data_IF_507791805065
#
_entry.id   IF_507791805065
#
_cell.length_a   1.000
_cell.length_b   1.000
_cell.length_c   1.000
_cell.angle_alpha   90.00
_cell.angle_beta   90.00
_cell.angle_gamma   90.00
#
_symmetry.space_group_name_H-M   'P 1'
#
loop_
_entity.id
_entity.type
_entity.pdbx_description
1 polymer ?
#
# COMPACT_ATOMS: atom_id res chain seq x y z
N UNK A 1 59.75 -10.14 -9.22
CA UNK A 1 57.90 -10.48 -9.75
C UNK A 1 57.78 -8.72 -10.13
N UNK A 2 57.24 -8.76 -11.43
CA UNK A 2 57.33 -7.14 -11.91
C UNK A 2 55.86 -7.50 -11.89
N UNK A 3 55.12 -6.38 -10.50
CA UNK A 3 53.86 -5.74 -10.31
C UNK A 3 53.53 -4.78 -11.67
N UNK A 4 53.25 -5.78 -12.66
CA UNK A 4 52.54 -4.93 -13.55
C UNK A 4 51.53 -4.05 -13.41
N UNK A 5 51.33 -2.80 -13.84
CA UNK A 5 50.23 -1.58 -13.64
C UNK A 5 49.03 -2.37 -13.82
N UNK A 6 48.60 -3.15 -14.45
CA UNK A 6 47.39 -3.77 -14.33
C UNK A 6 46.98 -4.68 -13.68
N UNK A 7 47.99 -5.38 -13.07
CA UNK A 7 48.00 -6.16 -11.98
C UNK A 7 47.75 -5.45 -10.27
N UNK A 8 48.29 -4.51 -10.80
CA UNK A 8 48.15 -3.65 -9.17
C UNK A 8 47.00 -2.60 -9.49
N UNK A 9 46.08 -2.38 -10.26
CA UNK A 9 44.42 -2.37 -10.22
C UNK A 9 43.33 -3.09 -10.05
N UNK A 10 43.82 -3.84 -10.55
CA UNK A 10 43.37 -5.45 -10.05
C UNK A 10 43.11 -5.41 -8.79
N UNK A 11 44.19 -5.65 -8.15
CA UNK A 11 44.45 -6.03 -6.78
C UNK A 11 43.66 -4.96 -6.07
N UNK A 12 44.17 -3.52 -6.42
CA UNK A 12 43.71 -2.82 -5.66
C UNK A 12 41.98 -2.45 -5.68
N UNK A 13 41.23 -2.68 -6.56
CA UNK A 13 40.05 -2.98 -6.95
C UNK A 13 39.40 -4.47 -5.88
N UNK A 14 40.30 -5.32 -6.00
CA UNK A 14 40.05 -6.53 -5.39
C UNK A 14 40.06 -6.35 -4.25
N UNK A 15 40.76 -5.48 -3.23
CA UNK A 15 40.95 -4.85 -1.84
C UNK A 15 39.89 -4.14 -1.35
N UNK A 16 39.85 -2.83 -2.27
CA UNK A 16 38.65 -2.00 -1.98
C UNK A 16 37.43 -2.71 -2.04
N UNK A 17 36.56 -3.79 -3.40
CA UNK A 17 35.38 -4.59 -3.07
C UNK A 17 35.16 -5.29 -1.58
N UNK A 18 36.46 -6.40 -1.11
CA UNK A 18 36.25 -6.90 -0.38
C UNK A 18 36.22 -6.02 0.90
N UNK A 19 37.24 -4.57 0.83
CA UNK A 19 36.40 -3.87 2.26
C UNK A 19 35.36 -3.27 2.41
N UNK A 20 34.12 -3.33 1.48
CA UNK A 20 33.36 -2.73 0.91
C UNK A 20 32.27 -4.03 1.56
N UNK A 21 32.67 -5.29 1.14
CA UNK A 21 31.89 -6.25 1.80
C UNK A 21 32.13 -6.60 3.24
N UNK A 22 33.15 -6.44 3.58
CA UNK A 22 33.61 -6.60 5.29
C UNK A 22 32.94 -5.59 6.30
N UNK A 23 33.20 -4.13 5.51
CA UNK A 23 31.98 -3.36 6.01
C UNK A 23 30.92 -3.58 6.07
N UNK A 24 29.90 -3.49 4.95
CA UNK A 24 29.27 -4.14 4.94
C UNK A 24 28.12 -4.63 5.93
N UNK A 25 28.87 -6.25 5.84
CA UNK A 25 28.88 -7.29 7.07
C UNK A 25 28.89 -6.86 8.38
N UNK A 26 30.04 -6.08 8.65
CA UNK A 26 30.14 -5.83 9.54
C UNK A 26 28.81 -4.63 10.00
N UNK A 27 28.55 -4.00 9.31
CA UNK A 27 28.05 -2.81 9.39
C UNK A 27 26.20 -2.91 8.92
N UNK A 28 25.80 -3.91 9.02
CA UNK A 28 24.37 -4.63 8.22
C UNK A 28 23.30 -4.28 8.85
N UNK A 29 23.22 -3.37 9.81
CA UNK A 29 22.13 -2.45 10.34
C UNK A 29 22.15 -0.84 9.72
N UNK A 30 23.55 -0.56 9.29
CA UNK A 30 23.72 0.60 9.01
C UNK A 30 22.82 0.80 7.55
N UNK A 31 23.55 -0.65 6.53
CA UNK A 31 22.95 -0.83 5.30
C UNK A 31 21.35 -1.00 5.47
N UNK A 32 20.87 -1.24 6.25
CA UNK A 32 19.26 -1.90 5.95
C UNK A 32 18.68 -0.69 6.70
N UNK A 33 19.12 0.44 7.48
CA UNK A 33 18.76 1.45 7.95
C UNK A 33 18.70 2.76 6.96
N UNK A 34 19.82 2.53 6.23
CA UNK A 34 20.17 3.29 4.90
C UNK A 34 19.08 3.17 3.31
N UNK A 35 18.97 1.86 3.89
CA UNK A 35 17.69 1.15 2.46
C UNK A 35 16.53 1.69 2.91
N UNK A 36 16.11 1.23 4.12
CA UNK A 36 14.71 1.39 5.22
C UNK A 36 14.60 3.04 4.53
N UNK A 37 15.81 3.96 4.62
CA UNK A 37 15.32 5.67 4.61
C UNK A 37 15.29 5.90 2.70
N UNK A 38 15.58 5.40 2.20
CA UNK A 38 15.51 5.38 0.32
C UNK A 38 14.18 4.36 0.09
N UNK A 39 13.92 3.58 1.14
CA UNK A 39 12.33 3.23 0.68
C UNK A 39 11.49 4.10 0.95
N UNK A 40 11.64 4.82 1.98
CA UNK A 40 10.80 5.35 2.72
C UNK A 40 10.49 6.44 1.65
N UNK A 41 11.61 7.61 1.30
CA UNK A 41 11.59 8.93 0.36
C UNK A 41 10.91 7.75 -0.68
N UNK A 42 11.33 6.61 -1.48
CA UNK A 42 10.62 6.31 -2.54
C UNK A 42 8.73 5.84 -2.42
N UNK A 43 8.67 5.36 -1.16
CA UNK A 43 7.43 4.68 -1.22
C UNK A 43 5.92 5.94 -1.84
N UNK A 44 5.74 7.48 -1.53
CA UNK A 44 4.95 7.81 -1.71
C UNK A 44 4.86 7.83 -3.24
N UNK A 45 6.36 7.69 -4.29
CA UNK A 45 6.19 7.78 -5.51
C UNK A 45 5.72 5.75 -6.33
N UNK A 46 6.11 5.49 -5.31
CA UNK A 46 5.54 3.95 -5.76
C UNK A 46 3.87 3.47 -5.55
N UNK A 47 3.50 4.61 -4.31
CA UNK A 47 1.86 4.40 -4.11
C UNK A 47 1.15 5.95 -5.18
N UNK A 48 1.86 6.73 -5.78
CA UNK A 48 1.75 6.78 -6.62
C UNK A 48 1.31 6.34 -8.19
N UNK A 49 2.59 5.66 -8.37
CA UNK A 49 2.87 5.05 -9.49
C UNK A 49 1.93 3.66 -9.49
N UNK A 50 1.22 3.37 -8.21
CA UNK A 50 -0.22 2.26 -8.56
C UNK A 50 -1.44 3.33 -7.92
N UNK A 51 -1.58 4.17 -7.75
CA UNK A 51 -2.78 5.07 -7.82
C UNK A 51 -2.85 4.87 -9.34
N UNK A 52 -2.16 6.05 -10.26
CA UNK A 52 -1.79 6.13 -11.52
C UNK A 52 -2.71 5.01 -12.49
N UNK A 53 -2.00 3.56 -12.47
CA UNK A 53 -2.08 2.67 -12.76
C UNK A 53 -3.67 1.96 -12.87
N UNK A 54 -3.97 1.68 -11.19
CA UNK A 54 -5.38 1.69 -11.11
C UNK A 54 -6.27 3.11 -12.42
N UNK A 55 -5.91 4.18 -11.85
CA UNK A 55 -6.66 5.10 -12.52
C UNK A 55 -6.65 5.35 -13.99
N UNK A 56 -5.87 4.88 -14.54
CA UNK A 56 -5.37 5.16 -15.67
C UNK A 56 -6.53 4.15 -16.79
N UNK A 57 -7.07 2.94 -16.45
CA UNK A 57 -8.09 2.35 -16.30
C UNK A 57 -9.23 2.66 -17.09
N UNK A 58 -9.62 3.17 -15.89
CA UNK A 58 -11.38 4.12 -16.35
C UNK A 58 -10.93 5.72 -17.00
N UNK A 59 -10.03 5.94 -16.95
CA UNK A 59 -9.33 7.39 -17.63
C UNK A 59 -9.48 7.13 -19.16
N UNK A 60 -8.94 6.11 -18.99
CA UNK A 60 -8.76 5.78 -21.02
C UNK A 60 -9.77 5.17 -21.33
N UNK A 61 -10.73 4.53 -20.77
CA UNK A 61 -12.01 4.20 -21.39
C UNK A 61 -12.79 5.35 -21.89
N UNK A 62 -13.05 6.85 -20.54
CA UNK A 62 -13.36 7.81 -20.43
C UNK A 62 -12.70 8.74 -21.68
N UNK A 63 -11.80 8.90 -21.94
CA UNK A 63 -11.27 9.49 -22.83
C UNK A 63 -11.72 8.96 -24.33
N UNK A 64 -11.42 7.53 -24.68
CA UNK A 64 -12.27 6.74 -26.08
C UNK A 64 -13.15 7.34 -26.08
N UNK A 65 -14.12 7.30 -25.17
CA UNK A 65 -15.96 7.52 -25.50
C UNK A 65 -15.86 9.02 -25.75
N UNK A 66 -15.58 9.82 -24.95
CA UNK A 66 -15.75 10.90 -24.80
C UNK A 66 -15.30 11.84 -26.33
N UNK A 67 -13.67 11.86 -26.52
CA UNK A 67 -13.02 12.54 -27.54
C UNK A 67 -12.13 11.39 -28.51
N UNK A 68 -12.69 10.40 -28.72
CA UNK A 68 -11.86 9.41 -29.59
C UNK A 68 -12.83 9.51 -31.11
N UNK A 69 -13.00 10.68 -31.16
CA UNK A 69 -13.57 10.81 -32.84
C UNK A 69 -13.19 12.74 -32.63
N UNK A 70 -12.56 12.81 -31.65
CA UNK A 70 -11.42 14.31 -31.88
C UNK A 70 -10.96 14.48 -32.61
N UNK A 71 -10.51 15.66 -34.25
CA UNK A 71 -9.08 15.62 -34.65
C UNK A 71 -7.87 15.58 -34.32
N UNK A 72 -6.93 15.36 -34.50
CA UNK A 72 -5.75 15.41 -34.15
C UNK A 72 -5.40 16.98 -34.06
N UNK A 73 -4.91 17.19 -33.22
CA UNK A 73 -4.49 18.74 -33.00
C UNK A 73 -5.25 19.94 -32.73
N UNK A 74 -6.51 19.65 -32.48
CA UNK A 74 -7.94 20.38 -32.09
C UNK A 74 -7.13 20.85 -30.99
N UNK A 75 -7.79 21.89 -30.29
CA UNK A 75 -8.04 22.53 -29.00
C UNK A 75 -8.97 21.62 -27.62
N UNK A 76 -9.53 20.99 -28.80
CA UNK A 76 -9.85 19.58 -27.75
C UNK A 76 -9.49 18.66 -27.34
N UNK A 77 -8.05 18.45 -28.24
CA UNK A 77 -7.68 17.05 -28.35
C UNK A 77 -6.22 17.92 -26.89
N UNK A 78 -5.93 18.62 -27.13
CA UNK A 78 -4.98 18.86 -26.25
C UNK A 78 -5.65 19.09 -24.56
N UNK A 79 -7.03 19.69 -24.50
CA UNK A 79 -7.52 20.03 -23.12
C UNK A 79 -8.47 17.81 -22.61
N UNK A 80 -8.18 16.82 -23.86
CA UNK A 80 -8.71 15.83 -23.49
C UNK A 80 -8.21 15.22 -22.41
N UNK A 81 -7.44 15.12 -22.13
CA UNK A 81 -6.21 14.32 -21.04
C UNK A 81 -6.38 14.78 -19.61
N UNK A 82 -6.91 16.38 -19.31
CA UNK A 82 -6.93 16.94 -18.11
C UNK A 82 -8.29 16.64 -17.61
N UNK A 83 -9.06 16.90 -18.91
CA UNK A 83 -10.74 16.54 -18.64
C UNK A 83 -11.24 15.36 -18.33
N UNK A 84 -10.36 14.16 -18.93
CA UNK A 84 -10.65 12.71 -19.13
C UNK A 84 -9.91 12.71 -17.67
N UNK A 85 -9.06 13.24 -16.79
CA UNK A 85 -8.55 12.66 -15.69
C UNK A 85 -9.61 13.57 -14.36
N UNK A 86 -10.28 14.41 -14.82
CA UNK A 86 -11.20 15.68 -13.75
C UNK A 86 -12.18 14.23 -13.67
N UNK A 87 -12.77 14.03 -14.63
CA UNK A 87 -14.22 13.17 -15.21
C UNK A 87 -13.43 11.84 -14.21
N UNK A 88 -12.72 11.58 -14.46
CA UNK A 88 -12.18 10.27 -13.80
C UNK A 88 -11.97 10.47 -12.34
N UNK A 89 -11.91 11.22 -11.81
CA UNK A 89 -11.37 11.18 -10.44
C UNK A 89 -12.43 11.73 -10.08
N UNK A 90 -14.00 12.53 -10.37
CA UNK A 90 -14.92 12.66 -10.04
C UNK A 90 -15.83 11.22 -9.82
N UNK A 91 -15.63 10.68 -10.41
CA UNK A 91 -16.28 9.40 -10.78
C UNK A 91 -15.69 8.34 -9.78
N UNK A 92 -14.65 8.20 -9.36
CA UNK A 92 -13.63 7.32 -8.69
C UNK A 92 -14.21 7.85 -7.28
N UNK A 93 -14.25 9.33 -6.96
CA UNK A 93 -14.47 9.81 -5.87
C UNK A 93 -16.10 9.50 -5.51
N UNK A 94 -17.18 9.73 -6.88
CA UNK A 94 -18.36 9.02 -6.24
C UNK A 94 -18.95 7.47 -6.03
N UNK A 95 -18.28 6.56 -6.47
CA UNK A 95 -17.80 5.18 -6.25
C UNK A 95 -17.42 5.39 -4.93
N UNK A 96 -16.27 5.74 -4.72
CA UNK A 96 -15.71 5.55 -3.41
C UNK A 96 -16.64 5.83 -2.37
N UNK A 97 -17.63 7.34 -2.26
CA UNK A 97 -18.88 7.55 -1.65
C UNK A 97 -19.26 6.94 -1.28
N UNK A 98 -19.89 6.18 -2.52
CA UNK A 98 -21.19 5.01 -2.43
C UNK A 98 -20.68 3.75 -1.93
N UNK A 99 -19.54 3.31 -2.27
CA UNK A 99 -18.95 2.37 -1.35
C UNK A 99 -19.32 2.34 0.57
N UNK A 100 -18.57 3.63 0.65
CA UNK A 100 -18.65 4.24 2.08
C UNK A 100 -19.98 3.84 2.86
N UNK A 101 -20.77 4.78 1.77
CA UNK A 101 -22.31 4.97 2.81
C UNK A 101 -22.78 3.76 2.51
N UNK A 102 -22.76 2.85 1.85
CA UNK A 102 -23.23 1.42 1.68
C UNK A 102 -22.76 0.38 2.75
N UNK A 103 -21.37 0.39 2.73
CA UNK A 103 -20.48 -0.64 3.60
C UNK A 103 -20.55 -0.42 4.89
N UNK A 104 -19.61 1.21 5.38
CA UNK A 104 -20.20 1.07 7.10
C UNK A 104 -21.12 1.12 7.95
N UNK A 105 -22.23 1.66 7.26
CA UNK A 105 -23.27 0.78 8.20
C UNK A 105 -23.54 -0.22 8.30
N UNK A 106 -23.29 -1.60 6.99
CA UNK A 106 -23.22 -2.99 7.05
C UNK A 106 -22.52 -3.30 8.21
N UNK A 107 -21.23 -2.68 8.02
CA UNK A 107 -20.15 -3.38 8.49
C UNK A 107 -20.82 -3.04 9.75
N UNK A 108 -21.09 -1.76 10.50
CA UNK A 108 -21.32 -1.11 11.69
C UNK A 108 -22.34 -2.20 12.51
N UNK A 109 -23.51 -2.89 11.65
CA UNK A 109 -24.28 -3.68 12.23
C UNK A 109 -23.58 -4.88 12.25
N UNK A 110 -23.08 -5.35 11.52
CA UNK A 110 -22.47 -6.92 11.69
C UNK A 110 -21.55 -6.79 12.93
N UNK A 111 -20.67 -5.72 13.02
CA UNK A 111 -20.17 -5.58 13.79
C UNK A 111 -21.02 -5.70 15.90
N UNK A 112 -22.11 -5.06 15.61
CA UNK A 112 -23.14 -4.93 16.77
C UNK A 112 -23.64 -6.42 17.02
N UNK A 113 -23.72 -7.37 15.80
CA UNK A 113 -24.43 -8.33 16.06
C UNK A 113 -23.35 -9.25 16.58
N UNK A 114 -22.04 -9.52 15.87
CA UNK A 114 -20.89 -10.62 16.53
C UNK A 114 -20.89 -9.91 17.92
N UNK A 115 -20.92 -8.48 18.37
CA UNK A 115 -20.71 -8.28 19.87
C UNK A 115 -22.11 -8.58 20.70
N UNK A 116 -23.03 -9.43 20.20
CA UNK A 116 -23.98 -9.97 21.34
C UNK A 116 -23.95 -11.15 20.90
N UNK A 117 -23.71 -11.97 19.57
CA UNK A 117 -23.72 -13.21 19.31
C UNK A 117 -22.33 -14.14 19.80
N UNK A 118 -21.06 -13.26 19.81
CA UNK A 118 -20.08 -13.69 20.50
C UNK A 118 -20.20 -14.16 22.11
N UNK A 119 -20.42 -13.34 22.69
CA UNK A 119 -20.01 -13.59 24.14
C UNK A 119 -21.26 -14.58 24.51
N UNK A 120 -22.63 -14.98 23.79
CA UNK A 120 -23.54 -15.61 24.48
C UNK A 120 -23.45 -17.29 23.40
N UNK A 121 -22.40 -17.54 22.69
CA UNK A 121 -22.21 -18.49 22.16
C UNK A 121 -21.20 -19.29 22.01
N UNK A 122 -20.01 -18.42 22.09
CA UNK A 122 -18.65 -18.79 22.40
C UNK A 122 -18.40 -19.72 23.61
N UNK A 123 -19.27 -19.61 25.16
CA UNK A 123 -18.58 -20.35 25.92
C UNK A 123 -19.96 -21.67 26.12
N UNK A 124 -21.07 -21.67 25.41
CA UNK A 124 -21.50 -22.49 24.98
C UNK A 124 -21.18 -23.76 24.13
N UNK A 125 -20.40 -23.21 22.74
CA UNK A 125 -19.68 -23.93 22.30
C UNK A 125 -18.33 -24.59 22.50
N UNK A 126 -17.48 -23.73 23.60
CA UNK A 126 -16.24 -24.46 24.58
C UNK A 126 -17.29 -25.28 25.32
N UNK A 127 -18.06 -25.23 26.38
CA UNK A 127 -18.71 -26.27 26.70
C UNK A 127 -19.11 -27.78 26.40
N UNK A 128 -19.55 -27.41 24.98
CA UNK A 128 -19.90 -28.98 24.29
C UNK A 128 -18.21 -28.97 23.88
N UNK A 129 -17.21 -28.92 23.69
CA UNK A 129 -16.08 -28.94 23.39
C UNK A 129 -15.48 -30.06 24.34
N UNK A 130 -15.18 -28.90 25.64
CA UNK A 130 -14.96 -29.59 27.28
C UNK A 130 -15.59 -30.84 27.34
N UNK A 131 -17.38 -31.29 27.25
CA UNK A 131 -18.16 -32.22 27.11
C UNK A 131 -17.63 -33.51 25.96
N UNK A 132 -17.04 -33.40 25.30
CA UNK A 132 -16.40 -34.39 23.78
C UNK A 132 -15.04 -34.60 24.49
N UNK A 133 -14.30 -33.78 24.97
CA UNK A 133 -12.94 -34.31 25.94
C UNK A 133 -12.78 -34.27 26.98
N UNK A 134 -14.20 -34.63 27.52
CA UNK A 134 -13.60 -34.90 29.36
C UNK A 134 -13.06 -35.61 29.95
N UNK A 135 -12.86 -36.64 28.85
CA UNK A 135 -11.53 -37.54 29.25
C UNK A 135 -9.83 -37.28 29.26
N UNK A 136 -9.69 -36.29 28.78
CA UNK A 136 -8.15 -35.46 28.59
C UNK A 136 -8.33 -33.64 29.59
N UNK A 137 -8.05 -34.38 30.95
CA UNK A 137 -7.98 -33.26 31.92
C UNK A 137 -6.62 -31.77 31.24
N UNK A 138 -5.82 -32.04 30.40
CA UNK A 138 -4.97 -30.90 30.30
C UNK A 138 -5.67 -30.21 29.65
N UNK A 139 -6.40 -30.23 28.08
CA UNK A 139 -7.41 -30.05 27.15
C UNK A 139 -8.48 -28.85 27.97
N UNK A 140 -9.11 -29.47 28.90
CA UNK A 140 -10.31 -28.85 30.14
C UNK A 140 -9.50 -27.74 30.66
N UNK A 141 -8.11 -27.55 31.21
CA UNK A 141 -7.21 -26.81 31.95
C UNK A 141 -7.03 -25.66 30.44
N UNK A 142 -7.08 -25.89 29.74
CA UNK A 142 -6.79 -24.76 27.82
C UNK A 142 -7.49 -24.15 27.82
N UNK A 143 -8.70 -24.92 27.70
CA UNK A 143 -10.27 -24.11 27.20
C UNK A 143 -10.63 -23.49 28.23
N UNK A 144 -10.30 -23.59 29.73
CA UNK A 144 -10.94 -22.87 30.62
C UNK A 144 -10.26 -21.61 30.83
N UNK A 145 -8.70 -21.84 30.71
CA UNK A 145 -7.25 -20.54 30.04
C UNK A 145 -7.81 -19.79 29.28
N UNK A 146 -8.30 -20.46 28.10
CA UNK A 146 -8.97 -19.72 26.86
C UNK A 146 -10.24 -18.54 27.17
N UNK A 147 -11.38 -19.08 27.98
CA UNK A 147 -12.32 -18.74 28.70
C UNK A 147 -12.35 -17.38 29.33
N UNK A 148 -11.13 -17.59 29.98
CA UNK A 148 -10.77 -16.53 31.31
C UNK A 148 -10.23 -15.54 30.34
N UNK A 149 -9.10 -15.68 29.25
CA UNK A 149 -8.78 -15.06 28.67
C UNK A 149 -9.11 -13.84 27.58
N UNK A 150 -10.05 -14.39 27.13
CA UNK A 150 -10.82 -13.93 26.35
C UNK A 150 -11.89 -12.79 26.92
N UNK A 151 -11.58 -11.19 26.99
CA UNK A 151 -12.51 -10.63 27.23
C UNK A 151 -13.20 -9.90 26.04
N UNK A 152 -14.53 -10.62 25.56
CA UNK A 152 -15.10 -10.14 24.44
C UNK A 152 -15.68 -9.08 24.54
N UNK A 153 -15.69 -7.91 26.05
CA UNK A 153 -16.46 -6.54 26.22
C UNK A 153 -15.23 -5.90 25.80
N UNK A 154 -13.87 -6.11 25.79
CA UNK A 154 -12.83 -5.29 25.68
C UNK A 154 -12.59 -5.28 24.11
N UNK A 155 -12.53 -6.48 23.58
CA UNK A 155 -12.25 -6.81 22.03
C UNK A 155 -13.44 -6.03 20.94
N UNK A 156 -14.34 -6.13 21.81
CA UNK A 156 -15.60 -5.25 21.37
C UNK A 156 -15.69 -3.61 21.04
N UNK A 157 -15.37 -3.40 22.38
CA UNK A 157 -15.27 -2.10 22.50
C UNK A 157 -13.97 -1.36 21.75
N UNK A 158 -13.01 -2.38 21.62
CA UNK A 158 -11.99 -1.87 20.78
C UNK A 158 -12.41 -1.75 19.27
N UNK A 159 -12.77 -2.76 18.71
CA UNK A 159 -13.80 -3.01 17.18
C UNK A 159 -13.88 -1.59 17.36
N UNK A 160 -15.44 -1.41 17.69
CA UNK A 160 -16.34 -0.56 17.99
C UNK A 160 -15.62 1.15 18.23
N UNK A 161 -14.52 1.15 18.59
CA UNK A 161 -13.88 2.16 19.17
C UNK A 161 -13.05 2.51 17.59
N UNK A 162 -12.44 1.61 17.31
CA UNK A 162 -11.59 1.83 15.64
C UNK A 162 -12.74 1.84 14.53
N UNK A 163 -13.95 1.56 14.73
CA UNK A 163 -14.65 1.96 13.62
C UNK A 163 -15.70 3.06 13.45
N UNK A 164 -15.65 3.62 14.79
CA UNK A 164 -16.18 5.02 15.32
C UNK A 164 -15.41 6.20 15.18
N UNK A 165 -13.87 5.69 15.71
CA UNK A 165 -12.99 6.35 15.88
C UNK A 165 -11.99 6.90 14.20
N UNK A 166 -12.08 5.51 13.55
CA UNK A 166 -12.16 5.82 11.87
C UNK A 166 -12.78 7.11 11.15
N UNK A 167 -14.01 7.02 12.14
CA UNK A 167 -15.07 7.86 11.33
C UNK A 167 -15.50 9.82 12.37
N UNK A 168 -14.90 9.25 13.73
CA UNK A 168 -14.81 10.78 14.47
C UNK A 168 -13.35 11.07 14.42
N UNK A 169 -12.22 10.34 14.45
CA UNK A 169 -11.24 11.16 14.70
C UNK A 169 -10.64 12.23 13.26
N UNK A 170 -11.42 12.55 12.83
CA UNK A 170 -11.01 13.95 12.40
C UNK A 170 -11.07 14.86 12.93
N UNK A 171 -11.64 14.92 14.31
CA UNK A 171 -11.65 16.13 15.08
C UNK A 171 -11.29 16.34 16.29
N UNK A 172 -10.90 14.88 17.41
CA UNK A 172 -10.32 15.05 18.67
C UNK A 172 -8.99 14.42 18.92
N UNK A 173 -8.54 14.69 18.16
CA UNK A 173 -7.05 13.36 18.05
C UNK A 173 -5.77 14.19 18.71
N UNK A 174 -5.82 13.61 19.98
CA UNK A 174 -4.34 14.19 20.38
C UNK A 174 -3.21 13.64 19.74
N UNK A 175 -2.01 14.78 20.10
CA UNK A 175 -1.16 14.98 19.13
C UNK A 175 0.31 14.00 18.47
N UNK A 176 -0.12 12.59 18.80
CA UNK A 176 0.63 11.67 18.80
C UNK A 176 -0.38 10.61 17.53
N UNK A 177 -1.87 11.08 17.24
CA UNK A 177 -2.38 10.51 16.22
C UNK A 177 -2.17 11.85 15.08
N UNK A 178 -2.34 12.96 15.37
CA UNK A 178 -2.41 14.13 14.49
C UNK A 178 -0.70 14.35 13.54
N UNK A 179 -0.08 13.68 14.22
CA UNK A 179 1.73 13.62 13.37
C UNK A 179 1.35 12.39 12.51
N UNK A 180 1.19 11.11 13.21
CA UNK A 180 0.62 10.08 12.52
C UNK A 180 -0.22 10.28 11.03
N UNK A 181 -1.25 11.21 11.35
CA UNK A 181 -2.38 11.64 10.06
C UNK A 181 -1.82 12.78 9.14
N UNK A 182 -0.87 13.61 10.02
CA UNK A 182 -0.24 14.45 9.31
C UNK A 182 0.77 13.71 8.36
N UNK A 183 1.50 13.14 8.60
CA UNK A 183 2.61 12.13 7.75
C UNK A 183 1.75 11.39 7.11
N UNK A 184 0.89 10.85 7.11
CA UNK A 184 0.11 10.12 6.16
C UNK A 184 -0.57 10.99 5.09
N UNK A 185 -1.14 11.80 5.28
CA UNK A 185 -2.01 12.69 4.36
C UNK A 185 -0.87 13.63 3.56
N UNK A 186 0.50 13.90 4.30
CA UNK A 186 1.47 14.23 3.41
C UNK A 186 1.81 13.31 2.29
N UNK A 187 2.33 12.18 2.56
CA UNK A 187 2.55 10.63 1.80
C UNK A 187 1.60 10.71 0.88
N UNK A 188 0.23 10.84 0.94
CA UNK A 188 -0.53 10.49 0.38
C UNK A 188 -0.51 11.76 -0.90
N UNK A 189 -0.70 12.88 -0.30
CA UNK A 189 -0.66 14.05 -1.00
C UNK A 189 0.20 14.42 -2.05
N UNK A 190 1.66 13.89 -1.47
CA UNK A 190 2.95 13.42 -2.46
C UNK A 190 1.88 12.40 -3.79
N UNK A 191 1.75 11.44 -3.08
CA UNK A 191 1.24 10.14 -3.98
C UNK A 191 0.44 10.32 -4.84
N UNK A 192 -0.40 11.41 -5.00
CA UNK A 192 -2.21 11.76 -5.64
C UNK A 192 -0.93 12.71 -6.31
N UNK A 193 -0.51 13.95 -6.04
CA UNK A 193 0.57 15.00 -7.29
C UNK A 193 0.98 14.09 -8.26
N UNK A 194 1.43 13.46 -7.75
CA UNK A 194 2.83 12.16 -8.88
C UNK A 194 1.39 11.07 -9.78
N UNK A 195 0.38 10.33 -8.87
CA UNK A 195 -0.29 9.93 -10.00
C UNK A 195 -0.81 10.89 -11.09
N UNK A 196 -1.47 12.19 -10.37
CA UNK A 196 -1.76 12.72 -11.63
C UNK A 196 -0.90 13.44 -12.69
N UNK A 197 0.34 13.50 -12.33
CA UNK A 197 1.30 13.59 -13.31
C UNK A 197 1.73 12.59 -14.05
N UNK A 198 1.80 11.56 -13.52
CA UNK A 198 2.10 10.07 -14.76
C UNK A 198 0.52 9.86 -15.82
N UNK A 199 -0.79 10.41 -15.15
CA UNK A 199 -1.76 10.09 -16.18
C UNK A 199 -1.86 11.24 -16.88
N UNK A 200 -1.59 12.59 -16.48
CA UNK A 200 -1.38 13.74 -17.18
C UNK A 200 -0.40 13.53 -19.07
N UNK A 201 0.63 12.51 -18.60
CA UNK A 201 1.83 12.24 -19.06
C UNK A 201 2.15 10.85 -19.70
N UNK A 202 0.72 10.26 -19.26
CA UNK A 202 0.81 8.70 -19.63
C UNK A 202 1.42 8.10 -20.91
N UNK A 203 1.17 9.41 -22.78
CA UNK A 203 1.73 8.89 -23.45
C UNK A 203 3.09 9.22 -24.01
N UNK A 204 3.43 10.55 -23.18
CA UNK A 204 4.86 10.97 -23.28
C UNK A 204 5.85 9.59 -22.65
N UNK A 205 5.39 9.22 -21.24
CA UNK A 205 6.13 8.03 -20.62
C UNK A 205 6.10 6.83 -21.09
N UNK A 206 5.03 6.44 -21.78
CA UNK A 206 4.69 5.35 -22.75
C UNK A 206 6.19 4.86 -23.36
N UNK A 207 6.23 6.19 -24.74
CA UNK A 207 6.97 6.44 -25.36
C UNK A 207 7.81 6.46 -25.12
N UNK A 208 8.56 7.11 -24.22
CA UNK A 208 10.33 6.96 -23.27
C UNK A 208 10.43 5.38 -22.77
N UNK A 209 9.68 4.94 -21.95
CA UNK A 209 9.75 3.01 -21.71
C UNK A 209 9.95 2.96 -22.71
N UNK A 210 8.97 3.03 -23.74
CA UNK A 210 9.27 1.89 -25.22
C UNK A 210 10.52 1.55 -25.67
N UNK A 211 10.83 3.25 -25.90
CA UNK A 211 12.33 3.65 -26.43
C UNK A 211 13.31 2.69 -25.30
N UNK A 212 13.13 2.75 -24.23
CA UNK A 212 14.38 2.40 -23.59
C UNK A 212 14.53 0.92 -23.68
N UNK A 213 13.08 0.28 -24.20
CA UNK A 213 12.93 -1.34 -23.38
C UNK A 213 13.74 -1.84 -25.00
N UNK A 214 13.47 -1.01 -26.14
CA UNK A 214 14.41 -1.23 -27.34
C UNK A 214 15.32 -1.12 -27.49
N UNK A 215 16.10 -0.10 -26.76
CA UNK A 215 17.19 0.10 -26.61
C UNK A 215 18.39 -0.77 -26.03
N UNK A 216 17.55 -1.12 -24.78
CA UNK A 216 18.44 -2.27 -24.47
C UNK A 216 18.39 -3.89 -25.07
N UNK A 217 16.89 -4.50 -25.42
CA UNK A 217 16.67 -5.29 -26.08
C UNK A 217 17.81 -5.41 -27.09
N UNK A 218 17.74 -4.07 -28.29
CA UNK A 218 18.52 -4.16 -29.50
C UNK A 218 20.06 -4.52 -29.06
N UNK A 219 20.92 -4.47 -27.81
CA UNK A 219 21.88 -4.56 -27.80
C UNK A 219 22.20 -6.12 -26.95
N UNK A 220 21.23 -6.65 -26.77
CA UNK A 220 21.51 -7.71 -26.18
C UNK A 220 21.51 -8.85 -27.86
N UNK A 221 20.85 -8.58 -28.93
CA UNK A 221 21.29 -9.42 -29.96
C UNK A 221 21.88 -8.96 -31.13
N UNK A 222 22.95 -7.65 -30.43
CA UNK A 222 23.82 -7.92 -31.05
C UNK A 222 25.37 -7.82 -30.89
N UNK A 223 25.47 -9.10 -30.08
CA UNK A 223 26.09 -10.32 -29.56
C UNK A 223 26.09 -11.57 -29.36
#
# INVERSE_FOLDING_TARGET
MQLDRENIRKLRGLIVFTLIILVGLLRFDVVLDSAGFVLHILFPFLLGGAIAFVLSVPMNRIDKRLFGNTKEGSRLDKASAPLSLIITLVLVMAVLSLVVIVVLPELGSTIAMLGKTLPEKVPVLLKKVELLFANNPELILYIEELEASLNWEEIITQLVTFFRVGANTMLDSTISVATGIVSGVGTFFIAFVFACYILLQQSFLRRQITKLFIAYLKEKHAQ
#
